data_IF_870423642066
#
_entry.id   IF_870423642066
#
_cell.length_a   1.000
_cell.length_b   1.000
_cell.length_c   1.000
_cell.angle_alpha   90.00
_cell.angle_beta   90.00
_cell.angle_gamma   90.00
#
_symmetry.space_group_name_H-M   'P 1'
#
loop_
_entity.id
_entity.type
_entity.pdbx_description
1 polymer ?
#
# COMPACT_ATOMS: atom_id res chain seq x y z
N UNK A 1 -10.37 24.20 0.31
CA UNK A 1 -8.71 23.99 0.41
C UNK A 1 -8.63 22.89 -0.33
N UNK A 2 -9.26 21.53 -0.01
CA UNK A 2 -8.88 20.41 -0.82
C UNK A 2 -9.20 20.44 -2.37
N UNK A 3 -10.44 21.14 -3.04
CA UNK A 3 -10.13 21.56 -4.27
C UNK A 3 -8.93 22.25 -5.38
N UNK A 4 -8.58 23.14 -4.60
CA UNK A 4 -7.15 24.01 -4.97
C UNK A 4 -5.93 23.01 -5.12
N UNK A 5 -5.69 22.64 -3.84
CA UNK A 5 -4.70 21.53 -3.55
C UNK A 5 -4.77 20.16 -4.90
N UNK A 6 -5.86 19.74 -4.84
CA UNK A 6 -5.76 18.79 -5.87
C UNK A 6 -5.17 19.53 -7.33
N UNK A 7 -5.92 20.23 -7.40
CA UNK A 7 -6.12 21.36 -9.18
C UNK A 7 -3.98 22.27 -9.01
N UNK A 8 -3.88 22.13 -7.98
CA UNK A 8 -2.04 22.33 -8.22
C UNK A 8 -1.61 21.76 -8.53
N UNK A 9 -1.93 20.34 -8.27
CA UNK A 9 -0.95 18.69 -8.32
C UNK A 9 -0.57 18.79 -9.79
N UNK A 10 -2.51 19.12 -10.37
CA UNK A 10 -2.64 18.69 -11.40
C UNK A 10 -1.94 19.43 -12.69
N UNK A 11 -1.64 20.91 -12.13
CA UNK A 11 -0.66 21.63 -12.64
C UNK A 11 0.75 21.64 -13.04
N UNK A 12 1.22 20.09 -12.53
CA UNK A 12 2.42 19.48 -12.40
C UNK A 12 3.35 20.72 -13.75
N UNK A 13 2.77 20.60 -14.82
CA UNK A 13 3.61 21.64 -15.89
C UNK A 13 4.08 23.07 -15.54
N UNK A 14 3.19 23.56 -14.63
CA UNK A 14 3.40 24.52 -14.75
C UNK A 14 4.57 25.17 -12.96
N UNK A 15 4.83 23.83 -12.40
CA UNK A 15 5.20 24.12 -10.70
C UNK A 15 6.80 24.16 -11.30
N UNK A 16 7.35 23.53 -12.79
CA UNK A 16 8.66 23.31 -13.03
C UNK A 16 9.36 22.29 -12.08
N UNK A 17 8.49 21.13 -11.24
CA UNK A 17 8.79 19.95 -10.45
C UNK A 17 10.12 19.52 -11.32
N UNK A 18 11.29 19.76 -10.99
CA UNK A 18 12.86 19.58 -11.50
C UNK A 18 12.82 18.51 -12.29
N UNK A 19 12.80 18.70 -13.79
CA UNK A 19 13.06 17.23 -14.52
C UNK A 19 14.31 16.74 -13.70
N UNK A 20 14.29 15.37 -13.14
CA UNK A 20 15.41 14.70 -13.20
C UNK A 20 16.39 14.62 -14.30
N UNK A 21 17.01 15.31 -14.30
CA UNK A 21 18.15 14.31 -15.33
C UNK A 21 19.01 13.58 -15.17
N UNK A 22 18.46 12.56 -15.84
CA UNK A 22 19.69 11.20 -15.72
C UNK A 22 21.02 11.33 -16.60
N UNK A 23 22.15 11.08 -15.67
CA UNK A 23 23.35 11.08 -16.52
C UNK A 23 23.72 9.68 -16.66
N UNK A 24 24.02 8.84 -17.60
CA UNK A 24 23.55 7.56 -17.60
C UNK A 24 25.31 7.17 -16.40
N UNK A 25 25.04 5.88 -16.70
CA UNK A 25 26.47 5.13 -16.18
C UNK A 25 27.65 5.52 -16.83
N UNK A 26 27.54 5.63 -18.08
CA UNK A 26 27.99 6.49 -19.37
C UNK A 26 28.85 7.96 -19.18
N UNK A 27 27.82 8.60 -18.43
CA UNK A 27 28.67 9.71 -18.74
C UNK A 27 27.81 10.71 -19.41
N UNK A 28 26.85 10.18 -20.26
CA UNK A 28 25.62 10.92 -21.06
C UNK A 28 24.95 11.09 -20.84
N UNK A 29 24.36 12.27 -20.82
CA UNK A 29 22.94 13.34 -20.16
C UNK A 29 22.20 12.00 -20.80
N UNK A 30 21.07 11.44 -20.36
CA UNK A 30 20.03 10.72 -20.21
C UNK A 30 18.86 11.24 -20.82
N UNK A 31 17.60 10.79 -20.70
CA UNK A 31 16.44 11.42 -20.92
C UNK A 31 15.67 11.69 -19.35
N UNK A 32 14.73 12.97 -19.79
CA UNK A 32 14.26 13.83 -18.72
C UNK A 32 13.26 13.10 -17.98
N UNK A 33 13.06 12.74 -16.91
CA UNK A 33 11.93 11.91 -16.09
C UNK A 33 10.99 13.18 -15.46
N UNK A 34 9.68 12.68 -15.53
CA UNK A 34 8.49 13.84 -14.88
C UNK A 34 8.59 13.44 -13.20
N UNK A 35 8.83 13.99 -12.42
CA UNK A 35 8.59 13.78 -10.82
C UNK A 35 7.43 13.34 -10.60
N UNK A 36 7.11 11.96 -9.69
CA UNK A 36 5.93 11.54 -9.62
C UNK A 36 5.61 11.99 -8.31
N UNK A 37 6.08 12.65 -7.63
CA UNK A 37 5.52 13.42 -6.89
C UNK A 37 4.29 14.41 -6.56
N UNK A 38 4.04 15.03 -7.88
CA UNK A 38 2.57 15.42 -7.71
C UNK A 38 1.61 14.73 -7.74
N UNK A 39 1.83 13.76 -8.47
CA UNK A 39 0.50 12.80 -8.72
C UNK A 39 0.46 11.78 -7.37
N UNK A 40 1.39 11.15 -7.01
CA UNK A 40 1.53 10.43 -5.84
C UNK A 40 0.88 11.56 -4.30
N UNK A 41 1.29 12.99 -4.33
CA UNK A 41 0.37 14.14 -3.13
C UNK A 41 -1.22 14.26 -3.64
N UNK A 42 -1.24 13.85 -4.75
CA UNK A 42 -2.62 13.90 -5.18
C UNK A 42 -3.45 12.92 -4.59
N UNK A 43 -3.17 11.93 -5.08
CA UNK A 43 -4.08 10.60 -4.51
C UNK A 43 -3.46 9.99 -3.04
N UNK A 44 -2.76 10.64 -2.87
CA UNK A 44 -2.52 10.93 -1.42
C UNK A 44 -3.57 11.44 -0.76
N UNK A 45 -3.74 12.46 -0.97
CA UNK A 45 -4.80 13.31 -0.30
C UNK A 45 -6.42 12.82 -0.94
N UNK A 46 -6.50 12.66 -1.96
CA UNK A 46 -7.61 12.24 -2.42
C UNK A 46 -8.05 11.03 -1.18
N UNK A 47 -7.11 9.66 -1.74
CA UNK A 47 -7.64 8.83 -0.68
C UNK A 47 -7.77 9.32 1.12
N UNK A 48 -6.67 9.74 1.53
CA UNK A 48 -6.63 10.07 2.60
C UNK A 48 -8.06 10.73 2.83
N UNK A 49 -8.49 11.89 2.86
CA UNK A 49 -9.84 12.57 2.63
C UNK A 49 -11.00 11.69 2.89
N UNK A 50 -10.79 10.51 2.14
CA UNK A 50 -11.87 9.56 2.15
C UNK A 50 -12.36 8.77 3.63
N UNK A 51 -10.88 8.93 4.40
CA UNK A 51 -10.70 8.47 5.88
C UNK A 51 -10.65 9.57 6.59
N UNK A 52 -10.66 10.58 6.86
CA UNK A 52 -10.78 11.96 7.78
C UNK A 52 -9.32 11.57 8.06
N UNK A 53 -8.06 11.99 7.04
CA UNK A 53 -6.90 11.73 7.63
C UNK A 53 -6.92 13.14 7.11
N UNK A 54 -5.40 13.93 7.66
CA UNK A 54 -5.02 15.03 7.47
C UNK A 54 -3.58 15.40 7.01
N UNK A 55 -3.88 14.33 5.32
CA UNK A 55 -2.62 14.61 4.67
C UNK A 55 -2.53 15.86 4.16
N UNK A 56 -4.04 16.24 4.01
CA UNK A 56 -4.47 17.85 3.23
C UNK A 56 -3.45 18.87 4.06
N UNK A 57 -3.99 18.86 5.07
CA UNK A 57 -3.39 19.80 6.08
C UNK A 57 -1.59 19.82 6.55
N UNK A 58 -1.21 18.87 6.23
CA UNK A 58 0.61 18.49 6.41
C UNK A 58 0.73 19.08 5.12
N UNK A 59 -0.35 18.66 3.73
CA UNK A 59 0.74 19.40 2.97
C UNK A 59 0.34 21.14 2.31
N UNK A 60 -0.30 22.19 3.37
CA UNK A 60 -0.82 23.14 3.29
C UNK A 60 0.36 23.42 4.05
N UNK A 61 1.11 23.29 5.07
CA UNK A 61 1.83 23.47 5.77
C UNK A 61 3.16 23.22 5.59
N UNK A 62 3.57 22.21 4.61
CA UNK A 62 5.08 21.99 3.70
C UNK A 62 4.73 22.84 2.36
N UNK A 63 3.80 23.27 1.68
CA UNK A 63 3.52 24.13 0.93
C UNK A 63 3.88 25.30 1.35
N UNK A 64 3.60 25.83 2.78
CA UNK A 64 3.72 27.44 3.57
C UNK A 64 5.41 27.31 3.88
N UNK A 65 5.93 26.21 4.25
CA UNK A 65 7.26 26.01 4.72
C UNK A 65 8.26 26.50 3.11
N UNK A 66 7.94 26.27 2.16
CA UNK A 66 8.77 26.41 0.90
C UNK A 66 8.87 28.19 0.44
N UNK A 67 7.78 28.76 1.05
CA UNK A 67 8.32 30.45 1.03
C UNK A 67 6.64 31.49 1.78
N UNK A 68 6.99 32.43 2.38
CA UNK A 68 6.09 32.79 3.19
C UNK A 68 5.43 33.71 2.71
N UNK A 69 5.26 34.26 1.12
CA UNK A 69 4.18 34.48 0.69
C UNK A 69 3.41 33.34 0.00
N UNK A 70 3.73 31.78 -0.33
CA UNK A 70 2.82 31.08 -0.59
C UNK A 70 1.96 30.44 0.62
N UNK A 71 2.69 30.61 1.98
CA UNK A 71 2.06 30.53 3.22
C UNK A 71 0.83 31.94 3.63
N UNK A 72 0.84 33.00 3.12
CA UNK A 72 0.16 34.32 2.88
C UNK A 72 -1.00 33.63 1.72
N UNK A 73 -0.76 32.99 0.79
CA UNK A 73 -1.56 33.26 -0.42
C UNK A 73 -2.59 31.91 -0.17
N UNK A 74 -1.66 31.02 0.95
CA UNK A 74 -2.64 29.71 0.62
C UNK A 74 -3.84 30.34 1.54
N UNK A 75 -3.69 30.99 2.54
CA UNK A 75 -4.45 31.79 3.66
C UNK A 75 -5.76 32.55 3.15
N UNK A 76 -5.48 33.34 1.46
CA UNK A 76 -6.05 33.97 0.88
C UNK A 76 -7.10 33.21 0.11
N UNK A 77 -6.99 31.67 0.27
CA UNK A 77 -7.43 31.28 -1.29
C UNK A 77 -8.96 30.93 -0.98
N UNK A 78 -9.68 32.17 -1.55
CA UNK A 78 -11.34 32.19 -1.68
C UNK A 78 -11.66 31.30 -2.75
N UNK A 79 -12.98 30.61 -2.66
CA UNK A 79 -14.12 30.08 -3.86
C UNK A 79 -13.51 30.29 -5.46
N UNK A 80 -12.05 29.92 -5.59
CA UNK A 80 -11.69 29.97 -7.23
C UNK A 80 -12.48 28.31 -7.54
N UNK A 81 -12.78 28.81 -9.23
CA UNK A 81 -13.86 27.71 -9.82
C UNK A 81 -12.63 27.19 -10.61
N UNK A 82 -11.77 27.26 -11.15
CA UNK A 82 -10.45 26.54 -11.87
C UNK A 82 -9.42 26.56 -10.89
N UNK A 83 -8.53 25.57 -11.84
CA UNK A 83 -7.15 25.36 -11.25
C UNK A 83 -6.40 26.31 -11.76
N UNK A 84 -6.41 26.86 -12.75
CA UNK A 84 -5.45 27.82 -13.34
C UNK A 84 -5.53 28.95 -12.46
N UNK A 85 -6.68 29.26 -12.10
CA UNK A 85 -7.38 30.44 -11.43
C UNK A 85 -6.54 30.47 -9.79
N UNK A 86 -6.93 29.14 -9.46
CA UNK A 86 -5.83 29.06 -7.96
C UNK A 86 -4.39 28.40 -7.80
N UNK A 87 -3.87 28.32 -9.08
CA UNK A 87 -2.55 28.32 -9.14
C UNK A 87 -2.24 29.88 -9.15
N UNK A 88 -2.29 30.54 -10.12
CA UNK A 88 -2.23 32.19 -10.29
C UNK A 88 -2.78 32.65 -9.08
N UNK A 89 -3.53 32.29 -8.48
CA UNK A 89 -3.70 33.25 -6.87
C UNK A 89 -2.52 32.12 -6.00
N UNK A 90 -2.04 31.57 -5.68
CA UNK A 90 -1.32 30.79 -4.82
C UNK A 90 0.07 31.64 -4.94
N UNK A 91 0.85 31.75 -6.82
CA UNK A 91 1.94 31.88 -6.95
C UNK A 91 1.86 33.16 -7.18
N UNK A 92 0.63 34.41 -6.67
CA UNK A 92 0.75 35.44 -7.19
C UNK A 92 1.63 36.79 -6.57
N UNK A 93 2.88 37.18 -6.92
CA UNK A 93 3.84 37.92 -7.00
C UNK A 93 4.83 37.23 -7.11
N UNK A 94 5.38 35.71 -6.69
CA UNK A 94 6.06 34.33 -6.99
C UNK A 94 6.86 34.36 -8.28
N UNK A 95 7.69 34.08 -8.49
CA UNK A 95 8.08 33.02 -9.83
C UNK A 95 8.26 31.42 -9.09
N UNK A 96 6.98 30.50 -10.14
CA UNK A 96 7.82 29.22 -9.29
C UNK A 96 8.77 28.45 -9.56
N UNK A 97 9.82 29.43 -10.24
CA UNK A 97 11.03 28.72 -10.46
C UNK A 97 12.15 28.98 -9.54
N UNK A 98 11.98 30.05 -8.49
CA UNK A 98 12.55 30.40 -7.74
C UNK A 98 12.66 29.94 -6.33
N UNK A 99 11.04 29.53 -6.16
CA UNK A 99 10.19 28.58 -5.03
C UNK A 99 11.43 27.38 -4.71
N UNK A 100 11.55 27.40 -3.43
CA UNK A 100 12.46 25.92 -2.61
C UNK A 100 11.27 25.17 -2.39
N UNK A 101 10.72 24.26 -3.17
CA UNK A 101 9.73 22.63 -2.70
C UNK A 101 10.34 21.61 -2.02
N UNK A 102 11.58 21.87 -1.81
CA UNK A 102 12.17 21.06 -0.51
C UNK A 102 11.17 20.21 0.43
N UNK A 103 10.60 20.74 0.80
CA UNK A 103 9.64 20.50 1.87
C UNK A 103 8.25 19.44 1.75
N UNK A 104 7.98 20.15 0.28
CA UNK A 104 6.86 19.08 0.06
C UNK A 104 7.52 18.02 -0.99
N UNK A 105 8.84 17.93 -1.68
CA UNK A 105 9.51 16.67 -1.69
C UNK A 105 9.93 15.52 -0.81
N UNK A 106 10.23 16.86 0.28
CA UNK A 106 10.82 15.15 1.57
C UNK A 106 9.40 14.90 2.15
N UNK A 107 8.25 15.76 2.39
CA UNK A 107 7.11 15.38 2.41
C UNK A 107 6.47 13.63 1.91
N UNK A 108 6.44 14.14 0.62
CA UNK A 108 6.36 12.84 -0.47
C UNK A 108 7.23 11.43 -0.87
N UNK A 109 8.15 11.82 -0.05
CA UNK A 109 9.59 10.48 0.24
C UNK A 109 9.17 10.58 1.55
N UNK A 110 8.45 11.02 2.35
CA UNK A 110 8.31 10.27 3.81
C UNK A 110 7.14 9.29 3.83
N UNK A 111 6.02 9.69 2.51
CA UNK A 111 5.32 8.94 2.68
C UNK A 111 5.07 8.03 1.53
N UNK A 112 6.40 7.67 0.39
CA UNK A 112 6.52 6.56 -0.65
C UNK A 112 7.08 5.57 0.33
N UNK A 113 8.14 6.29 1.07
CA UNK A 113 9.16 5.42 2.05
C UNK A 113 8.23 4.52 3.12
N UNK A 114 6.85 5.40 4.27
CA UNK A 114 7.19 4.71 5.81
C UNK A 114 5.60 4.28 4.83
N UNK A 115 4.68 4.66 4.11
CA UNK A 115 3.39 3.85 3.39
C UNK A 115 3.86 3.12 2.22
N UNK A 116 4.31 4.01 0.88
CA UNK A 116 4.42 2.72 0.05
C UNK A 116 5.27 1.61 -0.02
N UNK A 117 6.49 1.81 0.46
CA UNK A 117 7.93 0.48 0.17
C UNK A 117 7.26 -0.27 1.73
N UNK A 118 6.73 0.01 2.60
CA UNK A 118 6.12 -0.48 3.63
C UNK A 118 4.58 -1.44 3.03
N UNK A 119 3.86 -1.06 2.91
CA UNK A 119 2.95 -2.14 1.99
C UNK A 119 2.75 -2.91 0.68
N UNK A 120 4.05 -2.51 0.40
CA UNK A 120 4.56 -3.42 -0.88
C UNK A 120 5.66 -4.36 -0.47
N UNK A 121 6.60 -3.85 0.98
CA UNK A 121 7.40 -4.91 1.21
C UNK A 121 6.69 -6.08 2.64
N UNK A 122 6.23 -7.27 1.41
CA UNK A 122 5.37 -8.30 2.70
C UNK A 122 6.45 -8.70 3.72
N UNK A 123 8.17 -8.51 3.60
CA UNK A 123 8.81 -8.46 4.76
C UNK A 123 9.46 -9.63 3.84
N UNK A 124 10.63 -9.99 3.51
CA UNK A 124 10.97 -11.33 3.42
C UNK A 124 11.56 -11.71 4.85
N UNK A 125 11.03 -13.62 4.43
CA UNK A 125 10.93 -14.38 5.85
C UNK A 125 12.21 -14.20 6.30
N UNK A 126 12.17 -14.29 7.51
CA UNK A 126 12.85 -14.95 8.68
C UNK A 126 12.36 -15.89 8.38
N UNK A 127 12.60 -16.65 7.44
CA UNK A 127 12.72 -18.24 7.37
C UNK A 127 14.32 -18.58 8.37
N UNK A 128 13.94 -18.38 9.25
CA UNK A 128 14.65 -19.23 10.93
C UNK A 128 13.96 -21.03 10.09
N UNK A 129 15.05 -21.37 10.25
CA UNK A 129 14.95 -23.42 9.62
C UNK A 129 14.08 -23.79 11.00
N UNK A 130 12.51 -23.24 10.72
CA UNK A 130 11.50 -23.93 11.57
C UNK A 130 11.18 -25.20 11.02
N UNK A 131 11.61 -26.36 11.49
CA UNK A 131 10.54 -27.92 11.35
C UNK A 131 9.17 -27.91 10.78
N UNK A 132 9.09 -27.82 9.53
CA UNK A 132 7.56 -27.92 8.64
C UNK A 132 6.43 -28.17 9.22
N UNK A 133 6.24 -27.70 10.56
CA UNK A 133 4.40 -28.10 10.75
C UNK A 133 3.57 -27.98 9.57
N UNK A 134 3.05 -28.71 9.25
CA UNK A 134 2.50 -29.17 8.12
C UNK A 134 0.59 -28.42 8.69
N UNK A 135 0.15 -27.33 7.73
CA UNK A 135 -1.22 -27.29 8.25
C UNK A 135 -2.07 -28.64 8.95
N UNK A 136 -1.58 -29.46 8.28
CA UNK A 136 -2.82 -30.50 8.32
C UNK A 136 -2.72 -31.29 9.63
N UNK A 137 -1.22 -30.98 10.58
CA UNK A 137 -1.22 -31.48 12.07
C UNK A 137 -1.95 -30.62 12.93
N UNK A 138 -2.61 -29.34 12.36
CA UNK A 138 -3.07 -28.55 13.38
C UNK A 138 -4.20 -28.25 13.41
N UNK A 139 -4.77 -28.53 12.50
CA UNK A 139 -6.45 -27.95 11.16
C UNK A 139 -7.58 -29.17 11.85
N UNK A 140 -6.74 -30.02 12.20
CA UNK A 140 -8.14 -30.81 13.06
C UNK A 140 -7.94 -30.55 14.61
N UNK A 141 -7.19 -29.37 14.97
CA UNK A 141 -7.29 -29.00 16.54
C UNK A 141 -9.06 -28.09 16.51
N UNK A 142 -8.63 -28.17 17.98
CA UNK A 142 -10.37 -27.28 17.96
C UNK A 142 -9.46 -25.92 18.10
N UNK A 143 -10.72 -25.17 17.62
CA UNK A 143 -10.94 -23.78 17.33
C UNK A 143 -10.54 -22.82 18.43
N UNK A 144 -10.68 -22.97 19.56
CA UNK A 144 -10.33 -22.52 20.75
C UNK A 144 -8.79 -22.85 21.32
N UNK A 145 -8.58 -23.87 21.03
CA UNK A 145 -7.14 -24.35 21.41
C UNK A 145 -6.12 -23.30 20.31
N UNK A 146 -6.26 -23.17 19.46
CA UNK A 146 -5.82 -23.00 18.14
C UNK A 146 -5.44 -21.04 18.35
N UNK A 147 -6.57 -20.42 19.01
CA UNK A 147 -7.06 -19.17 19.36
C UNK A 147 -5.85 -19.26 20.53
N UNK A 148 -6.26 -20.29 21.82
CA UNK A 148 -4.98 -19.78 22.75
C UNK A 148 -3.60 -19.68 22.70
N UNK A 149 -3.03 -20.66 21.64
CA UNK A 149 -2.14 -20.93 20.78
C UNK A 149 -1.21 -19.72 20.67
N UNK A 150 -1.93 -19.00 19.40
CA UNK A 150 -1.73 -17.75 18.85
C UNK A 150 -1.32 -16.53 19.23
N UNK A 151 -2.55 -16.81 21.03
CA UNK A 151 -2.02 -15.53 21.52
C UNK A 151 -0.85 -16.04 22.75
N UNK A 152 -0.52 -17.34 22.84
CA UNK A 152 0.52 -17.76 23.66
C UNK A 152 2.34 -17.53 23.16
N UNK A 153 1.67 -17.74 21.20
CA UNK A 153 3.48 -17.25 20.84
C UNK A 153 3.53 -16.31 20.65
N UNK A 154 2.93 -15.00 21.20
CA UNK A 154 3.05 -13.36 20.69
C UNK A 154 2.82 -13.07 19.84
N UNK A 155 3.40 -11.59 19.47
CA UNK A 155 2.77 -11.25 17.85
C UNK A 155 3.70 -11.92 17.05
N UNK A 156 4.98 -12.46 16.98
CA UNK A 156 5.65 -12.71 15.93
C UNK A 156 6.24 -14.06 15.89
N UNK A 157 5.44 -15.18 17.12
CA UNK A 157 6.49 -16.27 17.19
C UNK A 157 6.11 -17.47 16.09
N UNK A 158 7.28 -18.48 15.90
CA UNK A 158 7.82 -18.89 14.90
C UNK A 158 6.30 -19.88 14.10
N UNK A 159 5.59 -20.33 15.11
CA UNK A 159 4.22 -20.93 14.54
C UNK A 159 2.84 -20.49 14.62
N UNK A 160 3.20 -18.92 14.63
CA UNK A 160 1.60 -18.22 14.86
C UNK A 160 1.29 -18.47 13.32
N UNK A 161 1.86 -18.21 12.15
CA UNK A 161 1.88 -18.19 10.76
C UNK A 161 0.70 -19.16 10.71
N UNK A 162 1.30 -20.62 10.94
CA UNK A 162 0.61 -21.91 10.27
C UNK A 162 -0.82 -22.06 11.07
N UNK A 163 -0.89 -21.52 12.54
CA UNK A 163 -2.01 -21.31 13.30
C UNK A 163 -2.70 -20.35 12.53
N UNK A 164 -2.39 -19.49 12.21
CA UNK A 164 -3.18 -18.23 11.69
C UNK A 164 -4.00 -18.95 10.30
N UNK A 165 -3.25 -19.73 9.50
CA UNK A 165 -3.60 -20.58 8.61
C UNK A 165 -4.23 -21.54 8.48
N UNK A 166 -4.57 -22.21 9.77
CA UNK A 166 -5.36 -22.90 10.39
C UNK A 166 -6.94 -21.97 10.42
N UNK A 167 -6.50 -21.18 11.66
CA UNK A 167 -7.53 -20.68 11.75
C UNK A 167 -8.58 -19.80 10.55
N UNK A 168 -7.82 -19.20 9.35
CA UNK A 168 -8.61 -18.95 8.09
C UNK A 168 -9.29 -20.05 7.36
N UNK A 169 -9.04 -21.25 7.38
CA UNK A 169 -9.26 -22.10 6.72
C UNK A 169 -11.02 -22.69 7.87
N UNK A 170 -10.21 -22.90 9.02
CA UNK A 170 -12.11 -22.95 10.00
C UNK A 170 -13.14 -21.72 9.34
N UNK A 171 -12.12 -20.46 9.52
CA UNK A 171 -13.32 -19.06 9.29
C UNK A 171 -14.14 -19.07 7.69
N UNK A 172 -12.96 -19.51 6.17
CA UNK A 172 -13.56 -19.35 5.25
C UNK A 172 -13.71 -20.66 4.52
N UNK A 173 -13.12 -21.94 5.25
CA UNK A 173 -13.65 -22.78 4.59
C UNK A 173 -11.92 -23.43 3.45
N UNK A 174 -12.25 -24.42 2.75
CA UNK A 174 -11.16 -25.52 2.19
C UNK A 174 -10.80 -24.82 0.62
N UNK A 175 -11.09 -23.68 0.11
CA UNK A 175 -11.32 -23.34 -1.59
C UNK A 175 -10.10 -21.83 -1.44
N UNK A 176 -9.77 -21.39 -2.30
CA UNK A 176 -9.40 -19.74 -2.09
C UNK A 176 -10.43 -19.32 -2.95
N UNK A 177 -10.80 -18.44 -2.01
CA UNK A 177 -12.02 -17.25 -2.36
C UNK A 177 -11.90 -16.74 -3.37
N UNK A 178 -11.18 -16.48 -4.30
CA UNK A 178 -11.08 -15.97 -5.51
C UNK A 178 -10.83 -16.76 -6.70
N UNK A 179 -10.77 -18.00 -6.76
CA UNK A 179 -10.41 -19.19 -7.70
C UNK A 179 -11.57 -20.28 -7.81
N UNK A 180 -11.82 -20.43 -6.42
CA UNK A 180 -12.42 -21.65 -6.35
C UNK A 180 -12.06 -22.90 -5.90
N UNK A 181 -10.54 -22.73 -6.27
CA UNK A 181 -9.76 -24.19 -6.45
C UNK A 181 -9.90 -24.75 -4.68
N UNK A 182 -9.56 -26.01 -4.59
CA UNK A 182 -9.51 -26.16 -3.28
C UNK A 182 -7.47 -26.54 -2.94
N UNK A 183 -8.25 -26.38 -1.53
CA UNK A 183 -6.58 -26.34 -1.17
C UNK A 183 -6.57 -27.88 -0.50
N UNK A 184 -4.90 -28.37 -0.40
CA UNK A 184 -4.45 -29.34 0.48
C UNK A 184 -4.53 -28.32 1.75
N UNK A 185 -4.84 -29.16 3.01
CA UNK A 185 -4.85 -30.62 2.87
C UNK A 185 -6.03 -31.52 2.38
N UNK A 186 -6.67 -30.80 2.39
CA UNK A 186 -8.49 -31.00 2.08
C UNK A 186 -9.10 -32.07 1.19
N UNK A 187 -7.84 -31.58 -0.16
CA UNK A 187 -7.47 -32.61 -1.54
C UNK A 187 -6.69 -32.37 -1.63
N UNK A 188 -6.70 -33.82 -2.09
CA UNK A 188 -5.09 -34.43 -2.26
C UNK A 188 -4.33 -33.76 -3.79
N UNK A 189 -5.06 -33.31 -4.74
CA UNK A 189 -5.09 -32.65 -5.40
C UNK A 189 -5.35 -31.05 -5.76
N UNK A 190 -5.62 -30.72 -4.70
CA UNK A 190 -5.86 -29.34 -3.94
C UNK A 190 -4.53 -28.86 -4.37
N UNK A 191 -4.49 -27.40 -4.27
CA UNK A 191 -3.40 -26.15 -4.16
C UNK A 191 -2.62 -26.14 -2.75
N UNK A 192 -1.30 -25.85 -2.91
CA UNK A 192 -0.45 -25.70 -1.53
C UNK A 192 -1.41 -24.11 -1.52
N UNK A 193 -2.09 -23.68 0.12
CA UNK A 193 -2.21 -22.67 0.73
C UNK A 193 -1.35 -21.54 0.96
N UNK A 194 -1.51 -20.41 0.24
CA UNK A 194 -0.38 -18.99 1.09
C UNK A 194 -1.30 -18.77 1.65
N UNK A 195 -0.69 -18.34 3.12
CA UNK A 195 -1.22 -16.96 4.12
C UNK A 195 -0.78 -15.51 3.64
N UNK A 196 -1.93 -14.86 3.59
CA UNK A 196 -1.57 -13.45 3.37
C UNK A 196 -2.02 -12.67 4.28
N UNK A 197 -1.20 -11.84 4.53
CA UNK A 197 -1.67 -10.23 5.20
C UNK A 197 -2.29 -9.52 4.94
N UNK A 198 -3.33 -9.07 5.11
CA UNK A 198 -3.90 -7.70 3.91
C UNK A 198 -3.33 -6.51 4.48
N UNK A 199 -2.98 -6.32 5.66
CA UNK A 199 -1.96 -5.54 6.06
C UNK A 199 -0.40 -6.38 6.41
N UNK A 200 0.52 -5.77 5.43
CA UNK A 200 1.83 -6.75 5.47
C UNK A 200 2.54 -6.58 6.92
N UNK A 201 3.43 -7.60 7.34
CA UNK A 201 3.95 -7.66 8.87
C UNK A 201 5.11 -6.37 9.04
N UNK A 202 5.98 -6.17 7.50
CA UNK A 202 6.62 -5.00 7.20
C UNK A 202 6.10 -3.83 8.12
N UNK A 203 4.99 -3.67 8.56
CA UNK A 203 4.60 -2.03 9.48
C UNK A 203 5.03 -2.17 10.70
N UNK A 204 5.45 -3.82 11.30
CA UNK A 204 5.33 -3.96 12.62
C UNK A 204 6.87 -2.92 12.97
N UNK A 205 6.92 -2.80 14.34
CA UNK A 205 7.78 -1.77 14.75
C UNK A 205 8.23 -0.72 14.04
N UNK A 206 7.75 -0.02 13.50
CA UNK A 206 7.86 1.41 12.40
C UNK A 206 7.21 1.97 13.16
N UNK A 207 7.30 2.91 13.54
CA UNK A 207 6.70 4.04 14.50
C UNK A 207 6.85 5.10 13.55
N UNK A 208 7.52 5.31 12.55
CA UNK A 208 7.69 6.59 11.20
C UNK A 208 6.44 5.61 10.21
N UNK A 209 6.48 4.46 9.70
CA UNK A 209 5.12 3.74 9.58
C UNK A 209 3.75 4.03 10.17
N UNK A 210 3.34 3.77 11.22
CA UNK A 210 2.40 4.31 12.10
C UNK A 210 1.90 5.70 11.64
N UNK A 211 3.37 6.50 11.87
CA UNK A 211 2.61 8.10 12.20
C UNK A 211 1.91 8.09 10.67
N UNK A 212 2.60 7.63 9.57
CA UNK A 212 2.24 8.25 8.10
C UNK A 212 0.43 7.29 8.16
N UNK A 213 0.93 6.25 8.61
CA UNK A 213 -1.13 5.65 8.91
C UNK A 213 -1.86 6.63 9.73
N UNK A 214 -1.36 7.37 10.87
CA UNK A 214 -2.21 8.37 11.44
C UNK A 214 -2.64 9.71 10.54
N UNK A 215 -1.59 10.24 10.06
CA UNK A 215 -1.93 11.47 8.98
C UNK A 215 -2.94 10.50 7.46
N UNK A 216 -2.72 9.47 7.38
CA UNK A 216 -3.43 8.82 6.11
C UNK A 216 -4.65 8.88 6.33
N UNK A 217 -5.02 8.08 7.66
CA UNK A 217 -6.14 7.89 8.25
C UNK A 217 -7.13 7.38 9.48
N UNK A 218 -6.18 8.33 9.46
CA UNK A 218 -6.31 8.44 11.05
C UNK A 218 -5.57 8.26 12.25
N UNK A 219 -5.61 8.04 13.88
CA UNK A 219 -5.60 7.43 14.75
C UNK A 219 -6.07 5.84 15.38
N UNK A 220 -7.56 5.86 14.87
CA UNK A 220 -8.21 4.62 15.12
C UNK A 220 -7.59 3.97 14.09
N UNK A 221 -7.26 4.03 12.38
CA UNK A 221 -6.69 2.87 12.03
C UNK A 221 -5.81 2.62 12.44
N UNK A 222 -4.55 3.34 12.60
CA UNK A 222 -3.33 3.05 13.57
C UNK A 222 -3.76 2.23 15.01
N UNK A 223 -4.60 1.84 15.93
CA UNK A 223 -5.29 0.99 17.00
C UNK A 223 -5.45 -0.05 15.79
N UNK A 224 -6.33 -0.03 15.52
CA UNK A 224 -6.44 -1.33 14.15
C UNK A 224 -5.30 -2.11 13.77
N UNK A 225 -4.37 -1.27 13.09
CA UNK A 225 -3.37 -2.29 12.26
C UNK A 225 -2.04 -2.45 13.70
N UNK A 226 -2.18 -1.58 14.97
CA UNK A 226 -1.31 -2.72 16.00
C UNK A 226 -1.96 -3.89 16.47
N UNK A 227 -3.33 -2.98 16.90
CA UNK A 227 -3.38 -4.50 18.18
C UNK A 227 -4.03 -5.78 16.83
N UNK A 228 -3.99 -5.67 15.59
CA UNK A 228 -4.68 -7.19 14.75
C UNK A 228 -3.46 -7.37 13.52
N UNK A 229 -1.97 -6.63 13.54
CA UNK A 229 -1.54 -6.97 12.41
C UNK A 229 -1.03 -7.96 12.29
N UNK A 230 -0.70 -8.95 13.33
CA UNK A 230 -0.76 -10.65 13.38
C UNK A 230 -2.13 -11.81 13.73
N UNK A 231 -3.60 -11.13 13.29
CA UNK A 231 -4.52 -11.43 14.08
C UNK A 231 -5.02 -12.24 12.88
N UNK A 232 -6.23 -13.05 13.35
CA UNK A 232 -7.09 -13.58 11.84
C UNK A 232 -7.66 -12.78 11.16
N UNK A 233 -7.55 -11.60 11.93
CA UNK A 233 -8.63 -10.59 11.26
C UNK A 233 -8.02 -9.83 9.75
N UNK A 234 -6.42 -10.08 10.25
CA UNK A 234 -5.64 -9.34 8.94
C UNK A 234 -4.87 -10.53 8.13
N UNK A 235 -5.64 -11.54 8.27
CA UNK A 235 -4.56 -12.73 7.11
C UNK A 235 -6.36 -13.56 6.14
N UNK A 236 -6.00 -14.11 5.43
CA UNK A 236 -6.55 -14.96 4.39
C UNK A 236 -5.99 -15.77 3.23
N UNK A 237 -6.58 -17.38 3.02
CA UNK A 237 -5.28 -17.96 2.67
C UNK A 237 -5.57 -17.98 0.98
N UNK A 238 -4.80 -17.60 0.10
CA UNK A 238 -4.75 -17.67 -1.34
C UNK A 238 -4.17 -18.74 -2.35
N UNK A 239 -4.18 -18.83 -3.31
CA UNK A 239 -3.58 -19.53 -4.35
C UNK A 239 -1.71 -18.53 -4.68
N UNK A 240 -1.20 -19.29 -4.88
CA UNK A 240 0.13 -18.60 -4.70
C UNK A 240 -0.03 -17.71 -5.94
N UNK A 241 -0.77 -17.45 -7.30
CA UNK A 241 -0.78 -16.45 -7.98
C UNK A 241 -1.97 -15.36 -7.76
N UNK A 242 -2.58 -15.36 -7.22
CA UNK A 242 -3.50 -14.55 -6.44
C UNK A 242 -3.29 -13.92 -5.44
N UNK A 243 -2.30 -14.83 -4.79
CA UNK A 243 -1.68 -14.13 -3.16
C UNK A 243 -0.07 -12.87 -4.44
N UNK A 244 0.52 -13.51 -5.30
CA UNK A 244 1.67 -12.77 -6.12
C UNK A 244 0.83 -11.52 -6.55
N UNK A 245 -0.32 -11.67 -7.81
CA UNK A 245 -1.56 -10.61 -7.54
C UNK A 245 -1.56 -9.39 -6.71
N UNK A 246 -1.80 -9.49 -5.46
CA UNK A 246 -2.24 -9.08 -4.41
C UNK A 246 -1.06 -8.47 -3.84
N UNK A 247 0.04 -9.11 -3.93
CA UNK A 247 1.40 -8.14 -3.21
C UNK A 247 1.61 -7.06 -4.23
N UNK A 248 1.48 -7.24 -5.47
CA UNK A 248 1.95 -6.30 -6.34
C UNK A 248 0.49 -5.14 -6.90
N UNK A 249 -0.16 -5.09 -6.03
CA UNK A 249 -1.23 -4.10 -5.73
C UNK A 249 -2.22 -4.12 -7.21
N UNK A 250 -2.55 -5.82 -7.71
CA UNK A 250 -3.22 -5.67 -8.72
C UNK A 250 -5.15 -5.52 -8.67
N UNK A 251 -5.02 -5.95 -6.84
CA UNK A 251 -6.74 -5.79 -6.81
C UNK A 251 -6.54 -5.61 -5.35
N UNK A 252 -7.63 -5.38 -4.69
CA UNK A 252 -7.77 -4.76 -3.44
C UNK A 252 -9.46 -5.32 -2.50
N UNK A 253 -9.91 -5.56 -1.17
CA UNK A 253 -10.75 -5.64 -0.98
C UNK A 253 -11.58 -4.24 -0.71
N UNK A 254 -12.86 -4.16 -0.84
CA UNK A 254 -13.86 -3.36 -0.22
C UNK A 254 -14.05 -3.80 0.41
N UNK A 255 -14.41 -3.05 1.69
CA UNK A 255 -15.24 -3.90 2.85
C UNK A 255 -16.55 -2.70 3.61
N UNK A 256 -17.50 -3.21 3.56
CA UNK A 256 -18.73 -2.07 3.16
C UNK A 256 -20.02 -2.67 4.34
N UNK A 257 -20.19 -2.06 5.21
CA UNK A 257 -21.36 -2.30 6.33
C UNK A 257 -22.32 -2.05 6.18
N UNK A 258 -23.49 -2.69 5.51
CA UNK A 258 -24.61 -2.52 5.09
C UNK A 258 -25.70 -3.51 6.31
N UNK A 259 -26.29 -2.88 6.68
CA UNK A 259 -27.47 -3.44 7.86
C UNK A 259 -26.68 -4.03 8.82
N UNK A 260 -26.01 -4.41 9.38
CA UNK A 260 -24.57 -4.67 10.47
C UNK A 260 -23.94 -5.83 10.00
N UNK A 261 -24.38 -6.33 8.52
CA UNK A 261 -22.95 -7.15 7.62
C UNK A 261 -22.33 -6.49 7.21
N UNK A 262 -21.22 -7.06 6.80
CA UNK A 262 -20.16 -6.37 5.90
C UNK A 262 -20.05 -7.57 4.77
N UNK A 263 -20.42 -6.46 3.84
CA UNK A 263 -19.53 -6.80 2.30
C UNK A 263 -18.77 -6.87 2.19
N UNK A 264 -17.86 -7.71 1.32
CA UNK A 264 -16.24 -7.61 1.08
C UNK A 264 -16.56 -7.51 -0.29
N UNK A 265 -16.30 -6.54 -1.21
CA UNK A 265 -16.29 -6.33 -2.91
C UNK A 265 -14.91 -6.43 -3.17
N UNK A 266 -14.60 -7.57 -3.89
CA UNK A 266 -13.61 -7.57 -4.88
C UNK A 266 -12.98 -5.82 -5.95
N UNK A 267 -12.05 -5.65 -5.33
CA UNK A 267 -11.83 -4.35 -6.30
C UNK A 267 -10.50 -4.35 -7.22
N UNK A 268 -10.57 -4.43 -8.73
CA UNK A 268 -9.89 -4.14 -9.56
C UNK A 268 -8.58 -2.39 -9.24
N UNK A 269 -7.61 -2.93 -8.70
CA UNK A 269 -6.72 -1.72 -8.35
C UNK A 269 -6.22 -1.04 -9.85
N UNK A 270 -6.97 0.34 -10.49
CA UNK A 270 -6.67 0.51 -12.11
C UNK A 270 -5.27 0.20 -12.27
N UNK A 271 -4.78 0.17 -13.06
CA UNK A 271 -3.62 -0.47 -13.65
C UNK A 271 -3.89 -0.24 -15.53
N UNK A 272 -2.35 0.12 -16.30
CA UNK A 272 -2.67 0.28 -17.56
C UNK A 272 -3.58 -0.62 -18.09
N UNK A 273 -4.25 -0.14 -18.85
CA UNK A 273 -5.29 -0.96 -19.69
C UNK A 273 -4.70 -1.86 -20.69
N UNK A 274 -3.83 -2.13 -20.62
CA UNK A 274 -2.72 -2.60 -21.60
C UNK A 274 -2.06 -4.10 -21.13
N UNK A 275 -2.55 -4.02 -19.83
CA UNK A 275 -2.28 -5.35 -18.51
C UNK A 275 -3.25 -6.26 -18.57
N UNK A 276 -3.41 -7.15 -19.10
CA UNK A 276 -4.11 -8.69 -19.06
C UNK A 276 -3.39 -9.69 -18.12
N UNK A 277 -3.70 -9.19 -16.74
CA UNK A 277 -3.10 -9.85 -15.87
C UNK A 277 -3.69 -10.43 -14.53
N UNK A 278 -5.13 -11.04 -14.71
CA UNK A 278 -5.45 -12.17 -13.34
C UNK A 278 -5.91 -13.61 -13.97
N UNK A 279 -5.39 -14.18 -14.78
CA UNK A 279 -5.74 -14.92 -15.54
C UNK A 279 -6.40 -16.33 -14.60
N UNK A 280 -6.03 -16.60 -13.30
CA UNK A 280 -6.79 -17.26 -12.24
C UNK A 280 -7.46 -17.06 -11.64
N UNK A 281 -7.59 -15.76 -11.25
CA UNK A 281 -8.98 -15.47 -10.66
C UNK A 281 -10.29 -15.19 -11.50
N UNK A 282 -11.10 -16.24 -10.93
CA UNK A 282 -12.25 -16.24 -11.47
C UNK A 282 -12.89 -14.73 -11.14
N UNK A 283 -13.07 -13.89 -10.26
CA UNK A 283 -13.78 -13.04 -9.82
C UNK A 283 -13.54 -11.48 -10.90
N UNK A 284 -14.83 -11.13 -11.15
CA UNK A 284 -14.50 -9.60 -11.37
C UNK A 284 -14.83 -8.54 -10.83
N UNK A 285 -14.32 -7.30 -11.25
CA UNK A 285 -14.40 -6.10 -10.12
C UNK A 285 -15.75 -5.92 -10.19
N UNK A 286 -16.08 -5.59 -8.73
CA UNK A 286 -17.34 -5.61 -7.28
C UNK A 286 -17.95 -6.58 -7.62
N UNK A 287 -17.47 -8.43 -7.90
CA UNK A 287 -18.19 -8.86 -7.67
C UNK A 287 -17.81 -9.56 -5.82
N UNK A 288 -18.48 -10.29 -5.42
CA UNK A 288 -18.27 -10.69 -3.58
C UNK A 288 -17.75 -11.69 -3.24
N UNK A 289 -16.77 -11.13 -2.17
CA UNK A 289 -15.99 -11.73 -1.69
C UNK A 289 -16.78 -12.62 -0.31
N UNK A 290 -16.79 -14.13 -0.41
CA UNK A 290 -17.77 -14.58 0.64
C UNK A 290 -16.70 -15.03 1.54
N UNK A 291 -16.19 -14.11 2.16
CA UNK A 291 -15.50 -14.81 3.78
C UNK A 291 -16.60 -15.35 4.73
N UNK A 292 -15.78 -16.13 5.84
CA UNK A 292 -16.79 -17.20 6.87
C UNK A 292 -17.38 -18.50 6.61
N UNK A 293 -17.04 -18.93 5.24
CA UNK A 293 -17.98 -20.40 4.91
C UNK A 293 -17.66 -21.44 5.46
N UNK A 294 -16.70 -21.31 6.35
CA UNK A 294 -15.67 -22.40 6.72
C UNK A 294 -16.77 -22.66 8.24
N UNK A 295 -16.62 -23.88 8.87
CA UNK A 295 -17.04 -24.19 10.07
C UNK A 295 -17.26 -23.89 10.87
N UNK A 296 -16.69 -22.77 11.05
CA UNK A 296 -16.60 -22.02 12.59
C UNK A 296 -16.25 -20.06 11.94
N UNK A 297 -16.91 -19.98 10.74
CA UNK A 297 -16.73 -18.46 10.23
C UNK A 297 -17.80 -17.47 11.22
N UNK A 298 -18.71 -17.93 12.12
CA UNK A 298 -19.41 -17.29 12.81
C UNK A 298 -18.68 -16.35 13.94
N UNK A 299 -17.81 -17.64 14.12
CA UNK A 299 -17.05 -17.65 15.40
C UNK A 299 -15.89 -16.85 15.32
N UNK A 300 -15.21 -16.83 14.23
CA UNK A 300 -14.02 -15.95 13.75
C UNK A 300 -14.56 -14.61 13.36
N UNK A 301 -15.45 -14.18 13.05
CA UNK A 301 -16.12 -13.17 12.96
C UNK A 301 -16.20 -12.81 11.21
N UNK A 302 -16.53 -13.42 10.53
CA UNK A 302 -16.83 -13.97 8.99
C UNK A 302 -16.23 -13.42 8.23
N UNK A 303 -15.07 -12.89 8.57
CA UNK A 303 -14.18 -12.31 7.14
C UNK A 303 -12.64 -11.14 8.55
N UNK A 304 -12.12 -10.89 7.29
CA UNK A 304 -11.34 -10.22 7.75
C UNK A 304 -11.85 -8.49 8.38
N UNK A 305 -11.03 -7.82 9.17
CA UNK A 305 -11.05 -6.44 9.35
C UNK A 305 -11.93 -5.39 8.31
N UNK A 306 -12.58 -4.43 8.66
CA UNK A 306 -12.86 -3.71 7.14
C UNK A 306 -12.45 -2.33 7.20
N UNK A 307 -11.97 -1.93 8.28
CA UNK A 307 -11.10 -0.92 8.44
C UNK A 307 -9.62 -1.01 7.65
N UNK A 308 -9.01 -2.15 7.99
CA UNK A 308 -7.87 -2.75 7.64
C UNK A 308 -7.80 -3.29 6.11
N UNK A 309 -8.62 -3.70 5.46
CA UNK A 309 -9.26 -4.28 4.34
C UNK A 309 -9.18 -2.80 3.38
N UNK A 310 -10.26 -1.69 3.78
CA UNK A 310 -10.39 -0.14 2.99
C UNK A 310 -8.76 0.43 3.54
N UNK A 311 -8.04 0.45 4.35
CA UNK A 311 -6.40 0.45 4.43
C UNK A 311 -6.05 0.47 3.29
N UNK A 312 -5.99 -0.95 3.12
CA UNK A 312 -4.92 -1.18 2.38
C UNK A 312 -5.29 -1.04 0.73
N UNK A 313 -6.48 -1.49 0.46
CA UNK A 313 -7.13 -0.51 -1.27
C UNK A 313 -7.13 0.76 -1.35
N UNK A 314 -7.34 1.68 -0.20
CA UNK A 314 -6.69 3.24 -0.56
C UNK A 314 -5.27 3.25 -0.75
N UNK A 315 -4.36 2.37 0.29
CA UNK A 315 -2.42 2.89 -0.13
C UNK A 315 -2.74 2.01 -1.41
N UNK A 316 -3.71 0.92 -2.12
CA UNK A 316 -2.84 0.22 -3.49
C UNK A 316 -2.93 1.14 -4.58
N UNK A 317 -4.60 2.04 -4.33
CA UNK A 317 -5.08 2.72 -5.15
C UNK A 317 -3.86 3.98 -5.26
N UNK A 318 -3.73 4.74 -4.24
CA UNK A 318 -2.28 5.47 -4.18
C UNK A 318 -1.42 5.52 -4.72
N UNK A 319 -0.76 4.07 -4.78
CA UNK A 319 0.73 3.89 -5.39
C UNK A 319 0.52 3.36 -6.86
N UNK A 320 -0.61 2.89 -7.23
CA UNK A 320 -0.81 2.15 -8.36
C UNK A 320 -0.96 3.85 -9.16
N UNK A 321 -1.81 4.63 -8.64
CA UNK A 321 -2.40 5.08 -9.81
C UNK A 321 -1.35 5.95 -9.53
N UNK A 322 -0.48 6.45 -9.26
CA UNK A 322 0.56 7.80 -8.97
C UNK A 322 1.64 7.30 -9.82
N UNK A 323 1.83 5.95 -9.92
CA UNK A 323 3.26 5.07 -10.78
C UNK A 323 3.78 4.38 -9.64
N UNK A 324 3.99 5.28 -8.14
CA UNK A 324 5.00 4.55 -7.31
C UNK A 324 5.20 2.94 -6.97
N UNK A 325 3.84 2.34 -7.31
CA UNK A 325 3.93 1.12 -7.48
C UNK A 325 5.03 0.30 -8.39
N UNK A 326 5.38 0.77 -9.71
CA UNK A 326 6.16 0.28 -10.47
C UNK A 326 7.33 0.57 -10.49
N UNK A 327 7.93 1.74 -9.91
CA UNK A 327 9.31 2.25 -9.24
C UNK A 327 9.33 1.33 -7.95
N UNK A 328 8.52 0.86 -7.16
CA UNK A 328 8.74 0.10 -5.93
C UNK A 328 9.01 -1.65 -6.45
N UNK A 329 8.18 -2.23 -7.80
CA UNK A 329 8.58 -3.54 -7.72
C UNK A 329 9.60 -3.33 -8.96
N UNK A 330 10.09 -2.66 -9.61
CA UNK A 330 11.31 -2.21 -10.12
C UNK A 330 13.16 -2.27 -9.26
N UNK A 331 12.56 -1.67 -8.39
CA UNK A 331 13.77 -2.01 -7.41
C UNK A 331 13.76 -3.03 -6.76
N UNK A 332 12.94 -3.92 -6.29
CA UNK A 332 12.77 -5.11 -5.82
C UNK A 332 13.53 -6.27 -7.18
N UNK A 333 12.90 -6.06 -8.05
CA UNK A 333 13.57 -7.15 -9.31
C UNK A 333 15.20 -6.45 -9.42
N UNK A 334 15.78 -5.14 -9.38
CA UNK A 334 16.99 -5.15 -9.17
C UNK A 334 17.78 -5.32 -7.91
N UNK A 335 17.13 -5.64 -6.53
CA UNK A 335 17.74 -5.82 -5.81
C UNK A 335 17.77 -7.03 -5.26
N UNK A 336 17.02 -8.25 -6.10
CA UNK A 336 17.51 -9.68 -6.54
C UNK A 336 18.42 -10.29 -6.59
N UNK A 337 18.66 -9.25 -8.15
CA UNK A 337 20.11 -9.69 -8.80
C UNK A 337 21.43 -9.31 -8.32
N UNK A 338 21.34 -8.24 -7.50
CA UNK A 338 22.96 -7.50 -6.74
C UNK A 338 23.09 -8.31 -5.48
N UNK A 339 22.76 -9.07 -5.04
CA UNK A 339 22.76 -9.00 -3.66
C UNK A 339 23.11 -8.03 -2.53
N UNK A 340 21.69 -7.33 -3.06
CA UNK A 340 21.60 -5.91 -1.96
C UNK A 340 20.84 -5.76 -0.87
N UNK A 341 21.11 -7.12 -0.04
CA UNK A 341 20.30 -7.34 0.98
C UNK A 341 20.08 -6.63 2.39
N UNK A 342 20.66 -5.70 2.16
CA UNK A 342 20.53 -4.32 3.33
C UNK A 342 20.51 -2.89 2.84
N UNK A 343 19.85 -2.94 2.39
CA UNK A 343 19.10 -1.42 2.37
C UNK A 343 18.10 -1.61 3.44
N UNK A 344 18.81 -0.44 4.77
CA UNK A 344 17.87 0.27 5.69
C UNK A 344 17.39 1.55 5.07
N UNK A 345 15.99 1.16 5.26
CA UNK A 345 15.18 2.35 4.30
C UNK A 345 14.75 3.92 5.06
N UNK A 346 16.05 3.98 5.38
CA UNK A 346 15.53 5.35 6.28
C UNK A 346 17.22 5.98 6.65
N UNK A 347 17.88 5.73 6.32
CA UNK A 347 19.39 6.42 5.78
C UNK A 347 19.19 7.33 4.82
N UNK A 348 19.99 8.60 4.51
CA UNK A 348 20.19 9.64 4.25
C UNK A 348 21.32 9.20 2.68
N UNK A 349 21.70 7.92 3.04
CA UNK A 349 22.04 6.80 1.74
C UNK A 349 20.99 6.50 0.65
N UNK A 350 19.48 5.97 1.97
CA UNK A 350 18.09 5.62 1.16
C UNK A 350 17.89 6.88 0.31
N UNK A 351 18.18 8.11 1.20
CA UNK A 351 17.30 9.18 -0.40
C UNK A 351 18.22 8.92 -1.45
N UNK A 352 19.33 9.55 -1.27
CA UNK A 352 20.38 9.52 -1.86
C UNK A 352 20.36 8.34 -3.32
N UNK A 353 20.05 6.93 -2.43
CA UNK A 353 20.00 5.89 -3.46
C UNK A 353 18.54 5.97 -4.05
N UNK A 354 17.53 6.43 -3.59
CA UNK A 354 16.21 6.84 -4.20
C UNK A 354 16.52 7.54 -5.52
N UNK A 355 16.97 8.97 -4.78
CA UNK A 355 17.55 9.70 -6.16
C UNK A 355 18.53 9.23 -6.94
N UNK A 356 19.24 8.19 -6.91
CA UNK A 356 20.11 7.74 -7.64
C UNK A 356 19.92 6.79 -8.43
N UNK A 357 18.75 5.83 -7.82
CA UNK A 357 18.03 4.48 -8.45
C UNK A 357 16.89 5.04 -9.49
N UNK A 358 16.02 6.59 -8.90
CA UNK A 358 15.44 6.97 -9.76
C UNK A 358 16.28 7.49 -11.80
N UNK A 359 17.54 7.84 -11.10
CA UNK A 359 18.67 7.81 -12.05
C UNK A 359 19.18 6.80 -12.75
N UNK A 360 19.12 6.00 -12.29
CA UNK A 360 19.63 4.31 -12.83
C UNK A 360 18.66 3.55 -13.18
N UNK A 361 17.49 3.45 -13.37
CA UNK A 361 16.36 2.32 -13.55
C UNK A 361 15.74 3.04 -15.46
N UNK A 362 16.31 3.79 -15.97
CA UNK A 362 15.22 4.21 -17.34
C UNK A 362 14.89 3.45 -17.99
N UNK A 363 13.37 3.16 -17.90
CA UNK A 363 12.72 2.87 -19.41
C UNK A 363 11.12 3.64 -19.82
N UNK A 364 11.83 4.06 -20.60
CA UNK A 364 10.19 4.73 -21.68
C UNK A 364 10.64 4.87 -23.24
N UNK A 365 9.61 4.55 -23.81
CA UNK A 365 9.67 4.39 -25.45
C UNK A 365 9.75 5.30 -26.40
N UNK A 366 10.79 5.42 -27.39
CA UNK A 366 10.80 5.95 -28.50
C UNK A 366 9.75 6.81 -28.92
N UNK A 367 9.81 8.15 -29.41
CA UNK A 367 8.77 9.12 -30.09
C UNK A 367 10.07 10.30 -30.39
#
# INVERSE_FOLDING_TARGET
>A
MERHALAILEQNDLCNWRDTKQIQASGKQGGTFRTITPKLLYYLIEESQKFGGDVLDQFWEQLGACDDKLKENSLKQENFVSAQKSFEALFRGLDPKNVNFKPVLDMAAEYFTHLGVAFMNPGRRKSGTSTAFSVSEVVNEETDKLLQRVNEEGDFGKRKQELLKALSFKRDGNFCLLTDQAFRPFNKRGLLPTLAHIIPNSVHGKPDTLKCIAMFAGAAAVDEVVHHLNNIGNVMNMQHDAHSSYDNLEWGIEAKEEGGEVKYIFRLVPTDPGIRGMGIITLRDDDEIRFGRGPEGKKLGNGPLPNICNLQLAVARVLKMSGAADIILEWKDHADDDGLYRLFIASEEFCDMLDAKLFLSGRAVVA
#
